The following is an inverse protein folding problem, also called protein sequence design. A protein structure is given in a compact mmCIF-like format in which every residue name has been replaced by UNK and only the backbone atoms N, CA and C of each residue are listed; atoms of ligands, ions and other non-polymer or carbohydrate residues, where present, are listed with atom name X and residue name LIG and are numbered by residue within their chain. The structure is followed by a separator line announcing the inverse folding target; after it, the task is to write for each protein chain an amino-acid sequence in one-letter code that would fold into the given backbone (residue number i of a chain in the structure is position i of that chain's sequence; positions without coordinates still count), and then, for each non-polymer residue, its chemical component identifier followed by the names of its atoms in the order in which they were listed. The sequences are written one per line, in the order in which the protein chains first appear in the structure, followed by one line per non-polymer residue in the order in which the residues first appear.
data_IF_055583611834
#
_entry.id   IF_055583611834
#
_cell.length_a   1.000
_cell.length_b   1.000
_cell.length_c   1.000
_cell.angle_alpha   90.00
_cell.angle_beta   90.00
_cell.angle_gamma   90.00
#
_symmetry.space_group_name_H-M   'P 1'
#
loop_
_entity.id
_entity.type
_entity.pdbx_description
1 polymer ?
#
# COMPACT_ATOMS: atom_id res chain seq x y z
N UNK A 1 33.58 -34.64 -4.80
CA UNK A 1 32.29 -34.92 -5.20
C UNK A 1 30.72 -34.50 -4.83
N UNK A 2 30.80 -33.05 -4.95
CA UNK A 2 29.30 -32.56 -4.07
C UNK A 2 28.29 -32.51 -4.81
N UNK A 3 27.30 -33.75 -4.30
CA UNK A 3 25.38 -33.68 -4.94
C UNK A 3 25.06 -32.13 -4.43
N UNK A 4 24.72 -31.56 -5.52
CA UNK A 4 23.63 -30.42 -5.30
C UNK A 4 22.64 -30.84 -5.11
N UNK A 5 21.98 -30.63 -4.03
CA UNK A 5 20.14 -31.67 -3.90
C UNK A 5 19.77 -30.56 -5.24
N UNK A 6 19.05 -31.50 -6.44
CA UNK A 6 18.19 -31.07 -7.49
C UNK A 6 17.01 -29.87 -6.82
N UNK A 7 17.01 -29.24 -6.39
CA UNK A 7 15.73 -28.05 -6.41
C UNK A 7 14.63 -28.65 -7.55
N UNK A 8 13.84 -29.05 -6.95
CA UNK A 8 12.78 -29.46 -7.68
C UNK A 8 11.66 -27.97 -7.68
N UNK A 9 12.24 -27.47 -8.49
CA UNK A 9 11.15 -26.14 -8.57
C UNK A 9 9.49 -26.73 -8.73
N UNK A 10 8.94 -26.27 -7.72
CA UNK A 10 7.30 -26.95 -7.75
C UNK A 10 6.73 -26.48 -9.01
N UNK A 11 6.20 -27.22 -9.68
CA UNK A 11 5.42 -26.47 -10.98
C UNK A 11 4.42 -25.74 -10.70
N UNK A 12 4.92 -24.10 -11.68
CA UNK A 12 3.98 -23.18 -11.42
C UNK A 12 2.50 -23.27 -11.43
N UNK A 13 1.73 -23.26 -10.30
CA UNK A 13 0.43 -22.96 -10.43
C UNK A 13 -0.34 -22.48 -11.40
N UNK A 14 -1.92 -22.98 -11.42
CA UNK A 14 -2.51 -23.51 -12.74
C UNK A 14 -3.12 -21.57 -12.31
N UNK A 15 -3.53 -20.89 -13.65
CA UNK A 15 -3.73 -19.59 -13.58
C UNK A 15 -5.03 -19.31 -12.66
N UNK A 16 -6.09 -20.58 -12.61
CA UNK A 16 -7.21 -20.22 -11.84
C UNK A 16 -6.81 -20.55 -10.21
N UNK A 17 -5.79 -21.28 -10.13
CA UNK A 17 -5.00 -21.05 -8.46
C UNK A 17 -4.82 -19.84 -7.87
N UNK A 18 -4.00 -18.74 -8.82
CA UNK A 18 -3.87 -17.81 -8.56
C UNK A 18 -5.02 -16.53 -8.41
N UNK A 19 -6.00 -17.26 -9.63
CA UNK A 19 -6.59 -15.79 -9.58
C UNK A 19 -7.13 -16.18 -7.98
N UNK A 20 -7.96 -17.05 -7.71
CA UNK A 20 -8.62 -17.85 -6.50
C UNK A 20 -7.85 -17.29 -5.11
N UNK A 21 -6.92 -17.79 -4.89
CA UNK A 21 -5.95 -17.41 -3.93
C UNK A 21 -5.90 -15.69 -3.46
N UNK A 22 -5.81 -15.30 -4.82
CA UNK A 22 -5.45 -13.60 -4.79
C UNK A 22 -7.01 -12.89 -4.24
N UNK A 23 -7.92 -13.37 -4.63
CA UNK A 23 -9.52 -13.13 -4.70
C UNK A 23 -10.04 -13.37 -2.99
N UNK A 24 -9.18 -14.42 -2.70
CA UNK A 24 -9.68 -14.78 -0.63
C UNK A 24 -8.74 -13.71 -0.33
N UNK A 25 -7.56 -13.77 -0.83
CA UNK A 25 -6.69 -12.37 -0.39
C UNK A 25 -7.59 -11.41 -0.16
N UNK A 26 -7.36 -10.67 -1.45
CA UNK A 26 -8.53 -9.53 -1.46
C UNK A 26 -9.69 -9.28 -0.57
N UNK A 27 -10.69 -10.51 -0.49
CA UNK A 27 -11.49 -10.47 0.72
C UNK A 27 -11.62 -10.25 1.96
N UNK A 28 -10.19 -10.89 2.39
CA UNK A 28 -10.00 -11.45 4.14
C UNK A 28 -9.22 -9.82 4.27
N UNK A 29 -8.79 -9.12 3.11
CA UNK A 29 -7.73 -8.49 3.63
C UNK A 29 -8.33 -6.74 4.23
N UNK A 30 -9.22 -6.74 5.36
CA UNK A 30 -9.71 -5.48 5.83
C UNK A 30 -8.67 -5.34 7.11
N UNK A 31 -8.01 -4.32 6.37
CA UNK A 31 -7.19 -2.87 7.19
C UNK A 31 -5.47 -3.33 7.13
N UNK A 32 -4.86 -2.75 8.24
CA UNK A 32 -3.64 -2.52 7.95
C UNK A 32 -2.46 -4.08 8.23
N UNK A 33 -3.34 -4.95 8.09
CA UNK A 33 -2.39 -6.14 8.22
C UNK A 33 -2.20 -7.22 6.82
N UNK A 34 -2.30 -6.62 5.82
CA UNK A 34 -2.44 -6.79 4.33
C UNK A 34 -0.92 -7.80 3.76
N UNK A 35 0.32 -6.96 3.93
CA UNK A 35 1.39 -7.43 3.93
C UNK A 35 1.54 -8.68 4.72
N UNK A 36 1.09 -9.22 6.18
CA UNK A 36 0.88 -9.95 6.73
C UNK A 36 0.29 -11.54 6.20
N UNK A 37 -0.83 -10.98 6.44
CA UNK A 37 -1.84 -12.01 4.81
C UNK A 37 -1.16 -12.51 3.79
N UNK A 38 -0.72 -11.14 2.80
CA UNK A 38 0.27 -12.02 1.64
C UNK A 38 1.25 -12.49 2.17
N UNK A 39 2.18 -12.02 2.97
CA UNK A 39 3.03 -13.49 3.79
C UNK A 39 2.59 -14.60 4.22
N UNK A 40 1.44 -14.72 4.83
CA UNK A 40 1.11 -16.12 5.07
C UNK A 40 0.41 -16.68 4.33
N UNK A 41 0.16 -16.66 3.44
CA UNK A 41 -0.93 -16.99 2.17
C UNK A 41 0.33 -17.35 1.14
N UNK A 42 0.92 -16.74 0.51
CA UNK A 42 1.93 -17.35 -0.14
C UNK A 42 3.19 -17.71 -0.03
N UNK A 43 3.95 -17.32 1.15
CA UNK A 43 4.91 -17.84 1.84
C UNK A 43 4.58 -19.33 2.53
N UNK A 44 3.54 -19.28 3.15
CA UNK A 44 3.50 -20.25 4.34
C UNK A 44 2.55 -20.98 3.68
N UNK A 45 1.52 -20.91 3.31
CA UNK A 45 0.24 -21.75 2.69
C UNK A 45 0.16 -22.16 1.37
N UNK A 46 0.76 -21.74 0.63
CA UNK A 46 0.88 -21.97 -0.61
C UNK A 46 2.47 -22.60 -1.24
N UNK A 47 3.27 -22.00 -0.30
CA UNK A 47 4.73 -22.06 -0.62
C UNK A 47 5.54 -21.79 -2.06
N UNK A 48 4.73 -20.48 -2.57
CA UNK A 48 4.93 -19.76 -4.25
C UNK A 48 6.22 -19.35 -4.03
N UNK A 49 6.34 -18.64 -2.58
CA UNK A 49 7.81 -17.71 -2.57
C UNK A 49 8.27 -18.51 -1.17
N UNK A 50 9.38 -18.28 -1.48
CA UNK A 50 10.55 -18.25 0.12
C UNK A 50 10.37 -16.97 0.32
N UNK A 51 10.98 -16.67 1.98
CA UNK A 51 11.40 -15.37 2.74
C UNK A 51 11.94 -14.41 2.24
N UNK A 52 13.08 -14.86 1.45
CA UNK A 52 13.91 -13.76 0.80
C UNK A 52 13.01 -12.92 -0.74
N UNK A 53 12.98 -13.69 -1.41
CA UNK A 53 12.06 -13.31 -2.38
C UNK A 53 10.92 -12.58 -1.92
N UNK A 54 10.23 -13.09 -1.15
CA UNK A 54 9.11 -12.29 -0.45
C UNK A 54 9.44 -10.76 -0.02
N UNK A 55 10.71 -10.90 1.02
CA UNK A 55 11.04 -9.45 1.24
C UNK A 55 11.39 -8.66 -0.34
N UNK A 56 12.27 -9.11 -1.29
CA UNK A 56 12.44 -8.46 -2.07
C UNK A 56 11.35 -8.12 -2.82
N UNK A 57 10.40 -8.55 -3.56
CA UNK A 57 8.93 -8.26 -3.76
C UNK A 57 8.37 -7.21 -2.99
N UNK A 58 8.20 -7.52 -1.97
CA UNK A 58 7.79 -6.22 -1.27
C UNK A 58 8.70 -5.10 -1.20
N UNK A 59 9.57 -5.04 -1.18
CA UNK A 59 10.36 -3.78 -1.28
C UNK A 59 10.31 -3.44 -2.64
N UNK A 60 9.89 -4.16 -3.27
CA UNK A 60 9.98 -3.45 -4.72
C UNK A 60 8.50 -2.91 -5.18
N UNK A 61 7.65 -3.16 -4.31
CA UNK A 61 6.22 -3.04 -4.50
C UNK A 61 6.13 -1.68 -3.19
N UNK A 62 6.74 -1.71 -2.59
CA UNK A 62 6.97 -0.19 -1.96
C UNK A 62 7.59 1.05 -2.59
N UNK A 63 8.31 0.62 -3.35
CA UNK A 63 8.99 1.45 -4.49
C UNK A 63 8.15 2.42 -5.45
N UNK A 64 7.30 1.30 -6.26
CA UNK A 64 5.85 1.95 -7.16
C UNK A 64 5.00 2.61 -7.05
N UNK A 65 4.43 3.21 -7.36
CA UNK A 65 3.60 4.11 -7.43
C UNK A 65 2.16 3.56 -7.07
N UNK A 66 1.21 3.49 -6.30
CA UNK A 66 -0.22 2.70 -5.45
C UNK A 66 -0.25 2.03 -4.49
N UNK A 67 -1.27 1.35 -4.94
CA UNK A 67 -1.49 0.06 -3.34
C UNK A 67 -0.41 -1.10 -3.70
N UNK A 68 0.39 -1.03 -2.46
CA UNK A 68 1.37 -2.19 -2.07
C UNK A 68 0.96 -3.31 -2.35
N UNK A 69 -0.26 -3.63 -2.09
CA UNK A 69 -1.05 -5.02 -1.94
C UNK A 69 -1.42 -5.26 -3.90
N UNK A 70 -1.72 -4.66 -4.33
CA UNK A 70 -1.74 -4.58 -5.42
C UNK A 70 -0.63 -4.67 -6.43
N UNK A 71 0.16 -3.89 -5.96
CA UNK A 71 1.94 -3.58 -6.40
C UNK A 71 2.44 -5.29 -6.94
N UNK A 72 1.82 -6.16 -4.90
CA UNK A 72 2.81 -7.13 -4.53
C UNK A 72 1.64 -8.52 -5.77
N UNK A 73 0.44 -8.15 -5.72
CA UNK A 73 -0.15 -9.18 -6.75
C UNK A 73 0.02 -8.97 -8.04
N UNK A 74 0.56 -8.26 -8.69
CA UNK A 74 1.15 -7.94 -9.66
C UNK A 74 2.64 -9.03 -10.36
N UNK A 75 3.42 -7.98 -9.20
CA UNK A 75 4.82 -8.46 -9.22
C UNK A 75 5.12 -9.97 -8.65
N UNK A 76 3.99 -10.82 -8.07
CA UNK A 76 3.74 -12.55 -7.52
C UNK A 76 3.49 -12.98 -8.49
N UNK A 77 2.27 -12.47 -9.28
CA UNK A 77 1.58 -12.87 -10.21
C UNK A 77 2.58 -13.21 -11.62
N UNK A 78 3.28 -12.11 -12.04
CA UNK A 78 3.66 -12.31 -12.90
C UNK A 78 5.14 -12.85 -12.61
N UNK A 79 5.87 -13.19 -12.02
CA UNK A 79 6.51 -14.26 -11.51
C UNK A 79 6.36 -15.85 -11.54
N UNK A 80 5.11 -15.86 -11.24
CA UNK A 80 4.70 -17.22 -11.33
C UNK A 80 4.12 -17.36 -12.68
N UNK A 81 3.48 -16.91 -13.66
CA UNK A 81 2.94 -17.28 -14.55
C UNK A 81 2.96 -16.18 -15.60
N UNK A 82 3.99 -15.18 -15.40
CA UNK A 82 4.03 -13.87 -16.36
C UNK A 82 2.99 -13.34 -16.87
N UNK A 83 2.57 -12.01 -17.46
CA UNK A 83 1.53 -11.75 -17.84
C UNK A 83 0.25 -11.69 -17.60
N UNK A 84 -0.21 -12.72 -17.77
CA UNK A 84 -1.48 -13.73 -17.28
C UNK A 84 -1.23 -13.95 -16.30
N UNK A 85 -0.61 -14.40 -15.24
CA UNK A 85 -0.66 -14.69 -14.10
C UNK A 85 -0.96 -13.18 -13.14
N UNK A 86 0.23 -12.04 -13.29
CA UNK A 86 0.09 -10.75 -12.84
C UNK A 86 -1.50 -10.20 -13.44
N UNK A 87 -2.25 -10.05 -14.43
CA UNK A 87 -3.64 -10.06 -14.68
C UNK A 87 -4.44 -10.51 -13.98
N UNK A 88 -4.46 -11.82 -13.73
CA UNK A 88 -5.49 -12.58 -12.57
C UNK A 88 -5.34 -12.44 -10.95
N UNK A 89 -3.89 -12.23 -10.89
CA UNK A 89 -3.71 -11.84 -9.61
C UNK A 89 -4.01 -10.11 -8.97
N UNK A 90 -4.16 -9.77 -10.00
CA UNK A 90 -4.50 -8.47 -10.10
C UNK A 90 -5.93 -8.40 -9.33
N UNK A 91 -7.00 -8.80 -10.61
CA UNK A 91 -7.96 -9.41 -11.09
C UNK A 91 -8.79 -9.84 -9.35
N UNK A 92 -8.19 -11.09 -8.66
CA UNK A 92 -8.30 -12.02 -7.81
C UNK A 92 -8.37 -10.47 -6.75
N UNK A 93 -7.43 -9.81 -6.76
CA UNK A 93 -7.17 -9.17 -5.85
C UNK A 93 -8.22 -8.07 -5.55
N UNK A 94 -8.57 -7.20 -6.83
CA UNK A 94 -9.88 -5.89 -6.86
C UNK A 94 -10.99 -6.49 -6.42
N UNK A 95 -11.32 -7.49 -7.14
CA UNK A 95 -12.67 -8.26 -7.51
C UNK A 95 -13.51 -7.75 -6.40
N UNK A 96 -13.16 -8.15 -4.74
CA UNK A 96 -13.97 -8.44 -3.69
C UNK A 96 -14.26 -7.06 -3.61
N UNK A 97 -13.30 -5.92 -3.16
CA UNK A 97 -13.55 -4.60 -3.29
C UNK A 97 -14.35 -4.09 -4.12
N UNK A 98 -14.26 -4.36 -5.48
CA UNK A 98 -14.64 -3.67 -6.66
C UNK A 98 -16.34 -3.90 -6.87
N UNK A 99 -16.87 -5.24 -6.42
CA UNK A 99 -18.36 -5.98 -6.09
C UNK A 99 -18.82 -5.35 -5.26
N UNK A 100 -17.96 -5.19 -3.92
CA UNK A 100 -19.05 -4.49 -2.33
C UNK A 100 -19.00 -3.31 -2.61
N UNK A 101 -17.94 -2.45 -3.47
CA UNK A 101 -17.97 -0.80 -3.63
C UNK A 101 -19.51 -1.06 -4.60
N UNK A 102 -19.97 -1.55 -5.97
CA UNK A 102 -20.56 -1.58 -7.05
C UNK A 102 -21.80 -1.82 -6.18
N UNK A 103 -22.42 -3.18 -5.67
CA UNK A 103 -23.16 -3.24 -4.85
C UNK A 103 -23.61 -1.88 -4.03
N UNK A 104 -22.98 -1.73 -2.96
CA UNK A 104 -23.21 -0.18 -1.92
C UNK A 104 -23.25 1.08 -2.88
N UNK A 105 -23.35 1.22 -4.07
CA UNK A 105 -23.35 2.21 -4.98
C UNK A 105 -25.01 1.85 -5.71
N UNK A 106 -25.07 0.53 -6.23
CA UNK A 106 -26.72 0.44 -6.89
C UNK A 106 -27.18 0.45 -5.33
N UNK A 107 -27.02 -0.40 -4.33
CA UNK A 107 -28.04 -0.01 -3.33
C UNK A 107 -28.83 1.33 -2.83
N UNK A 108 -27.77 2.47 -2.89
CA UNK A 108 -27.46 4.02 -2.74
C UNK A 108 -28.20 4.43 -3.89
N UNK A 109 -28.38 4.08 -5.29
CA UNK A 109 -28.94 4.36 -6.19
C UNK A 109 -30.19 4.07 -6.68
N UNK A 110 -30.81 3.22 -6.21
CA UNK A 110 -32.25 2.38 -5.69
C UNK A 110 -33.09 3.37 -4.85
N UNK A 111 -32.49 3.41 -3.20
CA UNK A 111 -33.49 3.93 -2.63
C UNK A 111 -32.76 5.14 -1.55
N UNK A 112 -31.49 5.96 -2.58
CA UNK A 112 -31.35 7.16 -2.57
C UNK A 112 -31.46 8.23 -1.44
N UNK A 113 -33.34 8.16 -1.26
CA UNK A 113 -33.66 9.20 -0.73
C UNK A 113 -33.98 8.52 1.07
N UNK A 114 -34.10 7.76 0.79
CA UNK A 114 -34.50 7.07 2.41
C UNK A 114 -33.26 7.62 3.78
N UNK A 115 -33.53 8.15 4.84
CA UNK A 115 -33.16 8.32 5.59
C UNK A 115 -32.15 7.03 6.16
N UNK A 116 -32.79 6.22 6.23
CA UNK A 116 -32.06 4.94 6.73
C UNK A 116 -30.33 5.00 5.51
N UNK A 117 -30.78 5.01 4.71
CA UNK A 117 -29.31 5.05 3.20
C UNK A 117 -28.42 5.70 3.98
N UNK A 118 -29.26 7.30 3.77
CA UNK A 118 -27.97 8.55 4.06
C UNK A 118 -27.17 8.67 5.74
N UNK A 119 -27.98 7.55 6.57
CA UNK A 119 -27.64 7.96 7.82
C UNK A 119 -26.30 6.75 7.88
N UNK A 120 -26.74 5.36 7.30
CA UNK A 120 -25.48 4.35 6.87
C UNK A 120 -24.38 5.10 6.18
N UNK A 121 -24.23 5.89 4.57
CA UNK A 121 -23.25 6.29 4.50
C UNK A 121 -22.58 7.36 5.07
N UNK A 122 -22.90 8.23 6.08
CA UNK A 122 -22.97 9.17 6.94
C UNK A 122 -21.52 8.31 7.77
N UNK A 123 -22.14 7.12 8.32
CA UNK A 123 -21.33 6.15 9.45
C UNK A 123 -20.17 5.83 8.71
N UNK A 124 -20.35 5.31 7.55
CA UNK A 124 -19.02 4.65 6.69
C UNK A 124 -18.27 5.86 6.08
N UNK A 125 -18.72 7.20 5.90
CA UNK A 125 -17.23 7.84 5.75
C UNK A 125 -17.00 8.34 6.66
N UNK A 126 -17.70 8.69 8.08
CA UNK A 126 -16.85 8.82 9.93
C UNK A 126 -16.11 7.62 9.83
N UNK A 127 -16.50 6.53 10.00
CA UNK A 127 -15.24 5.47 9.80
C UNK A 127 -14.32 5.61 8.95
N UNK A 128 -14.60 6.02 7.43
CA UNK A 128 -13.66 5.84 6.82
C UNK A 128 -12.36 7.69 7.10
N UNK A 129 -13.13 8.08 7.34
CA UNK A 129 -11.98 9.64 8.17
C UNK A 129 -11.74 9.06 9.42
N UNK A 130 -12.05 8.29 10.40
CA UNK A 130 -11.43 7.32 11.53
C UNK A 130 -10.33 7.11 11.30
N UNK A 131 -10.21 6.06 10.36
CA UNK A 131 -9.29 4.77 9.66
C UNK A 131 -8.41 5.60 8.89
N UNK A 132 -8.36 6.96 8.40
CA UNK A 132 -7.60 8.02 7.63
C UNK A 132 -6.69 8.43 8.78
N UNK A 133 -7.47 8.92 9.68
CA UNK A 133 -6.94 9.63 10.84
C UNK A 133 -5.69 8.61 11.60
N UNK A 134 -6.44 7.33 12.06
CA UNK A 134 -5.28 6.27 12.71
C UNK A 134 -4.10 6.06 11.99
N UNK A 135 -4.01 5.99 10.67
CA UNK A 135 -2.74 5.87 9.89
C UNK A 135 -2.06 7.14 9.84
N UNK A 136 -2.81 8.28 9.07
CA UNK A 136 -2.16 9.55 10.00
C UNK A 136 -1.54 9.63 11.23
N UNK A 137 -1.68 9.18 12.13
CA UNK A 137 -1.24 9.38 13.80
C UNK A 137 -0.27 8.13 13.28
N UNK A 138 -0.36 6.75 13.16
CA UNK A 138 0.83 5.43 13.14
C UNK A 138 1.77 5.73 12.17
N UNK A 139 1.71 6.91 10.87
CA UNK A 139 2.55 7.36 10.30
C UNK A 139 3.31 8.17 10.80
N UNK A 140 2.80 9.69 11.33
CA UNK A 140 3.17 10.34 12.22
C UNK A 140 4.46 10.57 12.76
N UNK A 141 3.94 9.35 14.13
CA UNK A 141 4.74 9.06 14.76
C UNK A 141 5.79 8.33 14.43
N UNK A 142 5.97 7.68 13.62
CA UNK A 142 7.17 6.40 13.02
C UNK A 142 8.05 7.71 12.02
N UNK A 143 7.86 9.04 12.01
CA UNK A 143 8.27 9.80 10.74
C UNK A 143 8.70 11.09 11.50
N UNK A 144 7.78 11.49 12.13
CA UNK A 144 8.11 13.26 12.62
C UNK A 144 8.72 12.90 14.05
N UNK A 145 10.02 13.50 14.29
CA UNK A 145 11.17 12.65 15.16
C UNK A 145 11.29 14.51 15.65
N UNK A 146 11.30 15.60 15.25
CA UNK A 146 11.56 17.16 15.53
C UNK A 146 10.36 17.71 15.20
N UNK A 147 10.42 18.50 16.50
CA UNK A 147 9.32 20.01 16.43
C UNK A 147 8.94 20.72 14.80
N UNK A 148 10.14 20.74 14.21
CA UNK A 148 10.07 21.29 13.24
C UNK A 148 9.52 20.40 12.02
N UNK A 149 9.64 19.37 12.60
CA UNK A 149 8.37 18.31 11.51
C UNK A 149 6.92 18.74 11.46
N UNK A 150 6.50 18.57 12.70
CA UNK A 150 5.32 19.28 13.24
C UNK A 150 4.79 20.17 12.19
N UNK A 151 5.90 21.12 12.16
CA UNK A 151 5.49 22.94 12.18
C UNK A 151 5.18 22.76 10.65
N UNK A 152 6.35 22.19 9.56
CA UNK A 152 6.18 21.36 8.54
C UNK A 152 4.89 20.79 7.99
N UNK A 153 4.47 19.95 8.67
CA UNK A 153 3.21 19.11 8.73
C UNK A 153 1.70 20.41 8.77
N UNK A 154 2.03 20.76 9.66
CA UNK A 154 0.71 21.73 9.91
C UNK A 154 0.69 23.22 9.25
N UNK A 155 1.80 23.27 8.89
CA UNK A 155 2.07 24.76 8.04
C UNK A 155 1.32 24.20 6.29
N UNK A 156 1.69 22.93 5.98
CA UNK A 156 1.33 22.34 4.58
C UNK A 156 0.10 22.38 5.02
N UNK A 157 -0.23 21.41 5.71
CA UNK A 157 -2.08 21.17 6.10
C UNK A 157 -3.13 22.83 5.56
N UNK A 158 -2.47 23.96 6.89
CA UNK A 158 -2.93 24.79 7.10
C UNK A 158 -2.79 25.87 5.26
N UNK A 159 -2.13 25.54 4.58
CA UNK A 159 -1.49 26.26 3.44
C UNK A 159 -3.10 25.55 2.24
N UNK A 160 -2.82 24.11 2.61
CA UNK A 160 -4.09 23.62 1.65
C UNK A 160 -5.23 23.72 1.83
N UNK A 161 -5.62 23.64 3.24
CA UNK A 161 -6.96 23.99 3.83
C UNK A 161 -7.31 25.67 4.03
N UNK A 162 -6.47 26.52 3.88
CA UNK A 162 -6.63 27.85 3.61
C UNK A 162 -6.79 28.69 2.79
N UNK A 163 -5.53 28.40 1.89
CA UNK A 163 -5.46 28.85 -0.29
C UNK A 163 -6.16 28.17 -0.67
N UNK A 164 -6.34 27.17 -0.77
CA UNK A 164 -7.39 25.75 -1.26
C UNK A 164 -6.45 25.58 -2.51
N UNK A 165 -5.12 25.15 -1.87
CA UNK A 165 -3.69 25.06 -3.51
C UNK A 165 -4.16 23.38 -3.20
N UNK A 166 -3.73 22.99 -4.79
CA UNK A 166 -3.90 21.61 -5.12
C UNK A 166 -2.86 20.73 -4.34
N UNK A 167 -3.66 19.69 -3.79
CA UNK A 167 -2.28 18.87 -2.69
C UNK A 167 -0.92 18.42 -3.54
N UNK A 168 -1.25 17.85 -4.93
CA UNK A 168 0.11 17.94 -5.74
C UNK A 168 1.42 19.34 -5.79
N UNK A 169 0.81 20.56 -5.75
CA UNK A 169 1.42 21.60 -5.47
C UNK A 169 2.25 22.08 -4.28
N UNK A 170 1.36 21.54 -2.81
CA UNK A 170 1.52 21.89 -1.61
C UNK A 170 2.59 21.00 -1.57
N UNK A 171 2.53 19.83 -1.97
CA UNK A 171 3.43 18.53 -1.33
C UNK A 171 5.19 18.92 -2.51
N UNK A 172 5.16 19.48 -3.63
CA UNK A 172 6.16 19.57 -4.32
C UNK A 172 6.76 20.84 -3.68
N UNK A 173 6.36 21.90 -3.31
CA UNK A 173 6.56 23.17 -2.74
C UNK A 173 7.42 22.76 -1.21
N UNK A 174 6.09 21.92 -0.08
CA UNK A 174 6.83 21.72 1.00
C UNK A 174 8.26 20.39 0.71
N UNK A 175 7.88 19.58 0.15
CA UNK A 175 9.26 18.92 -0.58
C UNK A 175 10.39 19.60 -0.98
N UNK A 176 10.21 20.54 -1.26
CA UNK A 176 11.61 21.03 -2.17
C UNK A 176 12.57 22.24 -0.88
N UNK A 177 10.79 22.68 -0.03
CA UNK A 177 11.72 23.47 1.19
C UNK A 177 12.41 22.65 2.30
N UNK A 178 11.98 21.22 2.35
CA UNK A 178 11.93 20.37 2.75
C UNK A 178 13.47 19.85 3.20
N UNK A 179 13.87 19.67 1.33
CA UNK A 179 15.47 19.07 1.06
C UNK A 179 16.40 20.19 1.09
N UNK A 180 15.86 21.49 0.86
CA UNK A 180 16.92 22.34 1.39
C UNK A 180 17.26 22.14 2.90
N UNK A 181 16.13 22.63 3.20
CA UNK A 181 16.49 22.35 5.16
C UNK A 181 17.17 21.67 5.57
N UNK A 182 16.95 20.15 5.44
CA UNK A 182 17.99 19.22 5.67
C UNK A 182 18.75 18.70 4.77
N UNK A 183 19.43 19.21 4.38
CA UNK A 183 21.03 19.21 3.18
C UNK A 183 22.11 18.98 3.92
N UNK A 184 22.50 17.97 4.37
CA UNK A 184 23.61 17.51 5.33
C UNK A 184 25.09 18.46 4.54
N UNK A 185 24.92 19.70 5.66
CA UNK A 185 26.01 20.76 5.57
C UNK A 185 27.27 19.57 5.80
N UNK A 186 27.74 19.56 4.67
CA UNK A 186 29.35 19.28 4.94
C UNK A 186 29.91 19.56 5.31
N UNK A 187 30.76 18.78 6.60
CA UNK A 187 31.54 19.02 7.28
C UNK A 187 33.05 19.10 6.60
N UNK A 188 33.26 19.50 5.41
CA UNK A 188 34.56 19.42 4.79
C UNK A 188 34.92 20.40 5.51
N UNK A 189 35.87 20.35 6.23
CA UNK A 189 36.28 21.47 7.15
C UNK A 189 37.18 21.18 8.74
N UNK A 190 37.54 19.91 9.20
CA UNK A 190 38.93 19.63 10.05
C UNK A 190 39.85 18.54 9.33
N UNK A 191 40.36 18.24 8.69
CA UNK A 191 41.37 17.61 8.79
C UNK A 191 42.75 18.66 8.27
N UNK A 192 43.82 19.02 8.92
CA UNK A 192 44.44 19.76 8.46
C UNK A 192 44.54 20.31 10.05
N UNK A 193 46.25 19.75 9.80
CA UNK A 193 47.58 20.36 11.65
C UNK A 193 47.08 19.10 12.97
N UNK A 194 47.92 17.50 12.72
CA UNK A 194 48.77 17.75 13.15
C UNK A 194 49.50 16.26 13.49
#
# INVERSE_FOLDING_TARGET
MSEQPSSTAPLPPSLWKIFWVFLVMGATSLGGGVVGYLRTGLVVRQRWLDDLTFVELLSISQTLPGLNATNMAILVGDRLRGVWGALLATLGMCLPGATLMTAAAYAYGVGGDDPWSKAFLHGIAAGAVGLILVVMVQLGAKVLKTAADYLFVLATAAAVAGFGIQVPYALLAAGTVAIWWHRPRDKRGDKGTK
#
